data_IF_655474362792
#
_entry.id   IF_655474362792
#
_cell.length_a   1.000
_cell.length_b   1.000
_cell.length_c   1.000
_cell.angle_alpha   90.00
_cell.angle_beta   90.00
_cell.angle_gamma   90.00
#
_symmetry.space_group_name_H-M   'P 1'
#
loop_
_entity.id
_entity.type
_entity.pdbx_description
1 polymer ?
#
# COMPACT_ATOMS: atom_id res chain seq x y z
N UNK A 1 11.34 -6.56 3.47
CA UNK A 1 10.94 -7.29 4.54
C UNK A 1 9.61 -8.41 4.21
N UNK A 2 8.68 -7.85 3.57
CA UNK A 2 7.81 -9.10 4.08
C UNK A 2 8.07 -10.46 3.08
N UNK A 3 9.56 -10.70 1.98
CA UNK A 3 9.84 -11.55 1.07
C UNK A 3 10.72 -12.42 2.59
N UNK A 4 11.84 -12.01 3.58
CA UNK A 4 12.26 -12.12 4.24
C UNK A 4 11.36 -12.95 5.15
N UNK A 5 10.49 -12.51 5.70
CA UNK A 5 9.70 -12.82 6.50
C UNK A 5 8.75 -14.32 6.12
N UNK A 6 8.01 -14.10 5.02
CA UNK A 6 7.60 -15.38 4.45
C UNK A 6 8.76 -16.59 4.04
N UNK A 7 9.70 -16.61 3.70
CA UNK A 7 10.82 -17.45 3.68
C UNK A 7 11.16 -18.04 5.18
N UNK A 8 11.28 -16.98 6.27
CA UNK A 8 11.36 -17.77 7.55
C UNK A 8 10.59 -18.96 7.84
N UNK A 9 9.26 -18.11 7.64
CA UNK A 9 8.08 -18.91 7.94
C UNK A 9 7.91 -20.27 7.05
N UNK A 10 8.19 -20.47 5.63
CA UNK A 10 8.81 -21.42 5.03
C UNK A 10 9.28 -22.74 5.32
N UNK A 11 10.72 -21.81 6.71
CA UNK A 11 11.89 -22.45 7.18
C UNK A 11 10.73 -23.26 8.27
N UNK A 12 10.62 -22.07 9.05
CA UNK A 12 9.52 -22.80 10.30
C UNK A 12 8.72 -24.05 10.05
N UNK A 13 7.80 -23.80 9.13
CA UNK A 13 6.99 -24.71 8.82
C UNK A 13 8.00 -25.90 8.65
N UNK A 14 9.37 -26.04 7.53
CA UNK A 14 9.65 -27.22 7.70
C UNK A 14 10.27 -27.88 8.69
N UNK A 15 10.70 -27.01 9.74
CA UNK A 15 11.14 -27.43 10.78
C UNK A 15 10.51 -27.86 11.53
N UNK A 16 9.10 -27.61 11.57
CA UNK A 16 8.02 -28.58 12.15
C UNK A 16 7.55 -29.44 12.09
N UNK A 17 7.94 -29.94 10.72
CA UNK A 17 7.27 -31.30 9.49
C UNK A 17 8.29 -32.05 10.33
N UNK A 18 9.56 -31.59 10.08
CA UNK A 18 10.54 -32.90 11.04
C UNK A 18 10.21 -33.25 12.49
N UNK A 19 10.74 -32.07 13.03
CA UNK A 19 10.18 -32.22 14.57
C UNK A 19 9.06 -33.09 14.51
N UNK A 20 7.83 -33.02 14.02
CA UNK A 20 6.70 -34.10 13.83
C UNK A 20 7.35 -35.68 13.50
N UNK A 21 8.15 -35.74 12.42
CA UNK A 21 8.52 -36.96 11.83
C UNK A 21 8.90 -37.24 13.11
N UNK A 22 10.40 -37.41 14.22
CA UNK A 22 10.46 -37.50 15.43
C UNK A 22 10.13 -38.37 16.02
N UNK A 23 8.70 -37.05 16.37
CA UNK A 23 7.86 -37.22 17.48
C UNK A 23 6.68 -38.92 16.64
N UNK A 24 6.53 -38.75 16.04
CA UNK A 24 6.14 -39.58 15.70
C UNK A 24 4.11 -39.04 15.41
N UNK A 25 4.14 -38.21 15.21
CA UNK A 25 2.92 -36.65 15.29
C UNK A 25 2.59 -36.64 13.95
N UNK A 26 1.53 -37.11 13.21
CA UNK A 26 1.38 -36.82 12.01
C UNK A 26 0.54 -35.39 11.43
N UNK A 27 -0.15 -34.91 12.33
CA UNK A 27 -0.72 -33.41 12.82
C UNK A 27 0.26 -32.05 12.86
N UNK A 28 1.36 -32.69 13.15
CA UNK A 28 2.75 -31.70 13.11
C UNK A 28 3.02 -31.79 11.60
N UNK A 29 3.61 -32.73 11.30
CA UNK A 29 3.84 -33.39 9.39
C UNK A 29 2.89 -32.47 8.87
N UNK A 30 1.71 -33.02 8.42
CA UNK A 30 0.96 -31.80 7.90
C UNK A 30 0.73 -30.76 8.14
N UNK A 31 0.69 -29.98 9.29
CA UNK A 31 1.02 -28.75 9.53
C UNK A 31 1.71 -27.99 8.88
N UNK A 32 3.32 -28.72 9.51
CA UNK A 32 4.50 -28.13 8.92
C UNK A 32 4.78 -28.24 7.46
N UNK A 33 4.25 -29.14 6.61
CA UNK A 33 4.90 -29.11 5.38
C UNK A 33 3.09 -28.11 5.01
N UNK A 34 2.12 -28.04 4.82
CA UNK A 34 1.62 -27.35 4.71
C UNK A 34 1.83 -25.80 4.76
N UNK A 35 2.45 -24.97 5.64
CA UNK A 35 2.52 -23.62 6.18
C UNK A 35 4.53 -23.79 5.74
N UNK A 36 5.00 -25.03 5.04
CA UNK A 36 6.53 -24.72 4.42
C UNK A 36 6.04 -24.64 2.76
N UNK A 37 4.95 -25.07 2.47
CA UNK A 37 4.78 -25.69 1.11
C UNK A 37 3.93 -23.54 1.08
N UNK A 38 3.03 -23.53 1.54
CA UNK A 38 2.62 -21.79 1.48
C UNK A 38 3.67 -20.93 1.73
N UNK A 39 4.55 -21.33 2.52
CA UNK A 39 5.19 -20.00 2.62
C UNK A 39 6.60 -19.92 1.60
N UNK A 40 7.21 -21.11 0.95
CA UNK A 40 7.87 -20.87 -0.31
C UNK A 40 7.56 -20.28 -1.63
N UNK A 41 6.12 -20.53 -1.84
CA UNK A 41 5.08 -20.33 -2.79
C UNK A 41 4.40 -18.72 -2.67
N UNK A 42 4.32 -18.38 -1.62
CA UNK A 42 4.11 -16.54 -0.82
C UNK A 42 5.75 -15.94 -1.38
N UNK A 43 6.80 -16.74 -0.74
CA UNK A 43 8.18 -15.95 -1.04
C UNK A 43 8.35 -15.50 -2.51
N UNK A 44 8.18 -16.43 -3.33
CA UNK A 44 8.39 -17.09 -4.63
C UNK A 44 7.69 -15.30 -5.53
N UNK A 45 6.14 -15.27 -4.76
CA UNK A 45 5.19 -14.51 -5.41
C UNK A 45 5.53 -13.35 -5.38
N UNK A 46 6.22 -12.98 -4.09
CA UNK A 46 6.43 -11.72 -3.36
C UNK A 46 7.34 -11.04 -3.91
N UNK A 47 8.62 -11.74 -4.33
CA UNK A 47 10.10 -11.78 -5.01
C UNK A 47 9.60 -10.94 -6.46
N UNK A 48 8.58 -11.96 -7.13
CA UNK A 48 8.26 -11.69 -8.22
C UNK A 48 7.45 -9.98 -8.24
N UNK A 49 6.74 -9.73 -7.69
CA UNK A 49 6.35 -8.91 -7.21
C UNK A 49 7.08 -7.62 -6.91
N UNK A 50 8.28 -7.91 -6.95
CA UNK A 50 9.37 -7.22 -6.47
C UNK A 50 10.00 -6.52 -7.40
N UNK A 51 9.92 -7.74 -8.54
CA UNK A 51 10.68 -8.06 -9.95
C UNK A 51 12.22 -8.22 -9.47
N UNK A 52 12.37 -8.94 -8.51
CA UNK A 52 13.68 -9.68 -7.93
C UNK A 52 13.83 -11.10 -7.71
N UNK A 53 14.44 -11.35 -8.21
CA UNK A 53 15.25 -13.13 -7.64
C UNK A 53 15.45 -13.05 -5.82
N UNK A 54 14.95 -14.50 -5.43
CA UNK A 54 14.83 -14.54 -4.00
C UNK A 54 16.47 -14.23 -3.44
N UNK A 55 17.40 -14.95 -4.31
CA UNK A 55 19.22 -14.20 -4.07
C UNK A 55 19.68 -12.91 -4.18
N UNK A 56 18.48 -12.43 -4.74
CA UNK A 56 19.06 -10.29 -4.13
C UNK A 56 18.40 -9.97 -3.73
N UNK A 57 16.90 -10.30 -3.12
CA UNK A 57 16.64 -10.27 -1.77
C UNK A 57 17.70 -10.50 -0.55
N UNK A 58 17.92 -11.69 -0.70
CA UNK A 58 18.69 -12.37 0.81
C UNK A 58 20.30 -11.55 0.51
N UNK A 59 21.19 -11.81 -0.59
CA UNK A 59 22.59 -11.41 -0.66
C UNK A 59 22.64 -9.75 -0.69
N UNK A 60 21.81 -8.84 -1.92
CA UNK A 60 22.22 -8.22 -2.02
C UNK A 60 22.35 -6.69 -1.09
N UNK A 61 23.27 -6.26 -1.15
CA UNK A 61 23.42 -4.68 0.10
C UNK A 61 22.25 -3.78 -0.17
N UNK A 62 21.24 -3.69 0.46
CA UNK A 62 20.29 -2.47 0.25
C UNK A 62 20.77 -1.12 0.71
N UNK A 63 21.72 -0.88 -0.17
CA UNK A 63 22.18 0.61 0.23
C UNK A 63 23.27 0.95 -1.16
N UNK A 64 23.57 -0.01 -2.12
CA UNK A 64 24.32 0.73 -3.35
C UNK A 64 23.10 1.63 -4.04
N UNK A 65 23.33 2.68 -3.60
CA UNK A 65 22.93 4.27 -3.95
C UNK A 65 23.58 4.08 -5.55
N UNK A 66 22.82 4.18 -6.42
CA UNK A 66 22.66 4.87 -7.70
C UNK A 66 22.36 6.00 -6.88
N UNK A 67 23.15 7.34 -7.28
CA UNK A 67 22.59 8.52 -7.64
C UNK A 67 21.29 8.60 -7.94
N UNK A 68 20.25 8.81 -7.24
CA UNK A 68 18.93 8.77 -7.91
C UNK A 68 19.40 10.50 -8.11
N UNK A 69 18.56 10.95 -9.63
CA UNK A 69 18.24 11.84 -10.36
C UNK A 69 17.69 12.82 -9.27
N UNK A 70 17.92 13.90 -9.12
CA UNK A 70 17.15 14.75 -8.26
C UNK A 70 16.04 15.30 -8.90
N UNK A 71 14.76 15.05 -8.56
CA UNK A 71 13.38 15.27 -9.45
C UNK A 71 12.98 16.75 -8.79
N UNK A 72 13.19 17.45 -10.16
CA UNK A 72 12.62 19.18 -10.02
C UNK A 72 11.25 19.23 -10.37
N UNK A 73 11.09 20.01 -9.17
CA UNK A 73 9.51 20.22 -8.71
C UNK A 73 8.98 20.96 -7.50
N UNK A 74 7.77 21.52 -7.25
CA UNK A 74 7.45 21.56 -5.76
C UNK A 74 6.19 21.14 -5.28
N UNK A 75 6.51 20.76 -4.21
CA UNK A 75 5.44 20.01 -3.75
C UNK A 75 4.28 20.63 -3.23
N UNK A 76 3.14 20.53 -3.88
CA UNK A 76 1.47 21.14 -3.58
C UNK A 76 0.81 20.92 -2.75
N UNK A 77 0.82 21.73 -1.33
CA UNK A 77 0.21 21.41 -0.47
C UNK A 77 -1.34 21.80 0.04
N UNK A 78 -2.48 20.92 0.55
CA UNK A 78 -3.55 21.28 0.42
C UNK A 78 -4.31 20.79 1.52
N UNK A 79 -5.59 21.50 2.40
CA UNK A 79 -6.00 21.31 3.30
C UNK A 79 -7.19 20.69 3.48
N UNK A 80 -7.45 19.87 4.33
CA UNK A 80 -8.62 18.53 4.92
C UNK A 80 -10.06 19.00 3.80
N UNK A 81 -10.33 20.26 4.12
CA UNK A 81 -11.53 21.01 3.50
C UNK A 81 -11.17 20.52 2.52
N UNK A 82 -10.75 20.75 1.74
CA UNK A 82 -10.67 20.98 0.26
C UNK A 82 -10.41 19.48 -0.36
N UNK A 83 -9.70 18.64 0.67
CA UNK A 83 -9.75 16.97 0.03
C UNK A 83 -10.80 16.50 0.44
N UNK A 84 -11.70 16.59 1.37
CA UNK A 84 -13.07 16.41 2.13
C UNK A 84 -14.10 16.81 0.85
N UNK A 85 -14.07 17.67 0.02
CA UNK A 85 -14.83 18.16 -0.74
C UNK A 85 -14.36 17.62 -2.21
N UNK A 86 -13.96 17.81 -2.49
CA UNK A 86 -13.16 16.58 -3.34
C UNK A 86 -13.38 15.60 -3.96
N UNK A 87 -13.99 15.04 -2.91
CA UNK A 87 -13.83 13.00 -2.58
C UNK A 87 -15.53 13.21 -2.39
N UNK A 88 -15.78 14.47 -1.56
CA UNK A 88 -17.67 14.19 -1.80
C UNK A 88 -18.52 14.62 -3.12
N UNK A 89 -17.76 14.98 -3.87
CA UNK A 89 -18.24 15.63 -5.37
C UNK A 89 -17.67 14.44 -6.53
N UNK A 90 -16.91 13.46 -5.95
CA UNK A 90 -16.70 12.30 -6.94
C UNK A 90 -17.27 11.58 -6.97
N UNK A 91 -17.41 10.64 -8.24
CA UNK A 91 -17.98 9.75 -8.49
C UNK A 91 -17.09 8.26 -8.17
N UNK A 92 -16.22 8.29 -8.38
CA UNK A 92 -15.08 7.40 -7.98
C UNK A 92 -13.94 7.73 -6.92
N UNK A 93 -13.37 7.38 -6.25
CA UNK A 93 -12.38 7.30 -5.19
C UNK A 93 -11.41 6.18 -4.83
N UNK A 94 -10.49 5.91 -4.79
CA UNK A 94 -9.75 4.81 -4.70
C UNK A 94 -8.61 5.24 -3.77
N UNK A 95 -8.86 4.84 -2.85
CA UNK A 95 -7.99 4.68 -1.50
C UNK A 95 -6.46 3.66 -1.69
N UNK A 96 -5.32 4.07 -1.40
CA UNK A 96 -4.10 3.05 -1.67
C UNK A 96 -3.25 2.83 -0.09
N UNK A 97 -3.87 2.34 0.53
CA UNK A 97 -3.11 1.87 1.97
C UNK A 97 -1.91 1.27 1.61
N UNK A 98 -0.73 1.68 2.59
CA UNK A 98 0.21 0.81 2.40
C UNK A 98 0.85 1.25 4.22
N UNK A 99 1.79 0.80 4.19
CA UNK A 99 2.43 0.54 5.55
C UNK A 99 2.26 1.36 6.65
N UNK A 100 2.45 2.70 6.23
CA UNK A 100 2.47 4.19 6.98
C UNK A 100 0.64 4.36 7.36
N UNK A 101 -0.28 3.32 6.86
CA UNK A 101 -1.56 3.24 7.70
C UNK A 101 -1.68 2.02 8.90
N UNK A 102 -0.67 1.37 8.85
CA UNK A 102 -0.68 0.62 10.22
C UNK A 102 0.01 1.20 11.23
N UNK A 103 0.71 1.77 11.03
CA UNK A 103 1.80 2.36 11.35
C UNK A 103 0.63 3.74 12.81
N UNK A 104 0.47 3.86 12.28
CA UNK A 104 -0.26 5.44 12.28
C UNK A 104 -1.75 4.74 13.06
N UNK A 105 -2.36 3.48 12.51
CA UNK A 105 -3.71 2.83 13.38
C UNK A 105 -5.05 3.34 12.93
N UNK A 106 -5.02 3.75 11.71
CA UNK A 106 -5.87 4.84 11.09
C UNK A 106 -6.94 3.91 10.06
N UNK A 107 -6.60 2.59 9.86
CA UNK A 107 -7.80 2.00 9.13
C UNK A 107 -9.51 1.71 9.45
N UNK A 108 -9.65 1.76 10.85
CA UNK A 108 -10.74 1.98 11.53
C UNK A 108 -10.92 3.79 10.49
N UNK A 109 -10.45 4.60 10.79
CA UNK A 109 -11.03 5.94 10.52
C UNK A 109 -11.07 6.24 8.83
N UNK A 110 -10.12 5.36 7.90
CA UNK A 110 -10.01 5.07 6.53
C UNK A 110 -11.48 4.57 6.23
N UNK A 111 -11.93 3.64 6.85
CA UNK A 111 -12.83 2.70 6.65
C UNK A 111 -14.40 3.44 7.12
N UNK A 112 -14.77 4.58 8.21
CA UNK A 112 -15.65 5.10 8.54
C UNK A 112 -15.30 6.31 7.39
N UNK A 113 -14.28 7.28 6.81
CA UNK A 113 -14.32 7.94 5.62
C UNK A 113 -15.17 6.96 4.49
N UNK A 114 -14.45 6.09 4.39
CA UNK A 114 -15.22 5.59 3.22
C UNK A 114 -16.74 5.09 2.95
N UNK A 115 -17.24 4.81 4.14
CA UNK A 115 -18.72 4.62 4.52
C UNK A 115 -19.66 5.71 4.16
N UNK A 116 -18.98 7.10 4.87
CA UNK A 116 -19.45 8.08 4.40
C UNK A 116 -19.67 8.50 2.65
N UNK A 117 -18.64 8.66 2.43
CA UNK A 117 -18.60 8.74 0.54
C UNK A 117 -19.41 7.91 0.07
N UNK A 118 -19.33 6.34 0.17
CA UNK A 118 -20.62 5.40 -0.69
C UNK A 118 -21.96 5.92 0.28
N UNK A 119 -21.91 6.03 1.32
CA UNK A 119 -23.70 6.75 1.76
C UNK A 119 -23.93 7.77 1.09
N UNK A 120 -23.23 8.89 0.24
CA UNK A 120 -23.37 9.51 -0.92
C UNK A 120 -23.43 9.31 -1.76
N UNK A 121 -22.87 8.15 -2.07
CA UNK A 121 -23.46 7.45 -4.03
C UNK A 121 -21.85 7.52 -4.73
N UNK A 122 -20.77 7.93 -3.71
CA UNK A 122 -19.39 7.57 -4.59
C UNK A 122 -19.01 6.54 -4.35
N UNK A 123 -18.79 5.88 -5.63
CA UNK A 123 -17.75 4.28 -5.33
C UNK A 123 -16.74 4.24 -5.08
N UNK A 124 -16.27 4.18 -3.92
CA UNK A 124 -15.29 3.57 -3.35
C UNK A 124 -14.73 2.32 -3.23
N UNK A 125 -13.17 2.29 -4.22
CA UNK A 125 -12.46 1.19 -3.70
C UNK A 125 -11.32 1.30 -2.60
N UNK A 126 -10.41 0.10 -2.64
CA UNK A 126 -9.25 0.06 -2.08
C UNK A 126 -8.23 -0.73 -3.16
N UNK A 127 -7.00 0.08 -3.01
CA UNK A 127 -5.75 -0.61 -4.03
C UNK A 127 -4.75 -1.42 -3.36
N UNK A 128 -4.70 -2.64 -3.33
CA UNK A 128 -3.29 -3.49 -2.64
C UNK A 128 -2.26 -3.65 -3.68
N UNK A 129 -1.28 -3.50 -2.83
CA UNK A 129 -0.09 -4.10 -3.94
C UNK A 129 0.24 -5.12 -3.43
N UNK A 130 0.61 -6.22 -3.56
CA UNK A 130 1.41 -7.44 -2.78
C UNK A 130 2.44 -6.92 -2.02
N UNK A 131 2.74 -6.46 -2.21
CA UNK A 131 4.28 -5.95 -1.24
C UNK A 131 3.87 -4.55 -0.35
N UNK A 132 2.83 -4.05 -0.39
CA UNK A 132 2.28 -3.44 0.67
C UNK A 132 2.65 -3.75 2.31
N UNK A 133 3.24 -3.15 3.32
CA UNK A 133 3.18 -3.64 4.45
C UNK A 133 4.79 -4.43 4.83
N UNK A 134 4.65 -5.11 5.68
CA UNK A 134 5.45 -6.04 6.32
C UNK A 134 5.22 -7.72 6.31
N UNK A 135 4.44 -7.76 5.96
CA UNK A 135 3.93 -9.51 5.68
C UNK A 135 2.95 -9.41 4.83
N UNK A 136 2.92 -10.93 3.98
CA UNK A 136 1.99 -10.88 3.20
C UNK A 136 0.47 -11.16 3.52
N UNK A 137 -0.04 -10.27 2.21
CA UNK A 137 -1.48 -9.96 2.79
C UNK A 137 -1.58 -8.51 4.22
N UNK A 138 -1.00 -7.89 4.40
CA UNK A 138 -0.94 -7.60 5.71
C UNK A 138 -1.97 -6.56 5.48
N UNK A 139 -2.15 -5.70 4.48
CA UNK A 139 -3.14 -4.91 4.01
C UNK A 139 -4.59 -5.32 4.21
N UNK A 140 -4.79 -6.74 3.62
CA UNK A 140 -5.94 -7.49 3.18
C UNK A 140 -6.50 -7.56 4.81
N UNK A 141 -5.35 -8.19 5.74
CA UNK A 141 -5.93 -8.30 7.11
C UNK A 141 -6.43 -6.72 7.67
N UNK A 142 -5.37 -6.13 7.80
CA UNK A 142 -5.78 -4.72 8.54
C UNK A 142 -7.01 -4.18 7.86
N UNK A 143 -7.37 -3.93 6.75
CA UNK A 143 -9.01 -3.65 6.07
C UNK A 143 -9.61 -4.90 6.68
N UNK A 144 -9.80 -6.12 6.46
CA UNK A 144 -10.75 -6.88 6.94
C UNK A 144 -11.11 -6.76 8.92
N UNK A 145 -10.09 -6.53 9.27
CA UNK A 145 -10.32 -5.70 11.23
C UNK A 145 -10.80 -4.75 11.08
N UNK A 146 -10.83 -4.00 10.38
CA UNK A 146 -11.39 -2.63 9.77
C UNK A 146 -12.65 -2.81 9.51
N UNK A 147 -13.16 -3.89 9.57
CA UNK A 147 -14.33 -4.62 8.52
C UNK A 147 -15.49 -3.62 7.24
N UNK A 148 -13.67 -3.74 6.22
CA UNK A 148 -14.10 -3.19 5.15
C UNK A 148 -14.85 -4.70 4.30
N UNK A 149 -15.59 -4.90 3.45
CA UNK A 149 -15.93 -5.78 2.65
C UNK A 149 -15.00 -6.04 1.61
N UNK A 150 -14.69 -7.48 1.26
CA UNK A 150 -13.71 -8.19 0.58
C UNK A 150 -13.85 -7.79 -1.10
N UNK A 151 -15.08 -7.38 -1.28
CA UNK A 151 -15.58 -7.02 -2.79
C UNK A 151 -15.17 -5.00 -3.16
N UNK A 152 -14.69 -4.48 -2.04
CA UNK A 152 -14.41 -3.36 -2.08
C UNK A 152 -12.34 -3.33 -2.07
N UNK A 153 -11.96 -4.65 -2.03
CA UNK A 153 -10.32 -4.67 -1.58
C UNK A 153 -10.30 -4.97 -2.99
N UNK A 154 -9.37 -4.82 -4.17
CA UNK A 154 -9.13 -4.58 -5.07
C UNK A 154 -7.52 -4.84 -5.71
N UNK A 155 -6.86 -5.85 -6.24
CA UNK A 155 -5.53 -6.07 -6.44
C UNK A 155 -5.12 -5.23 -7.78
N UNK A 156 -3.43 -5.00 -7.51
CA UNK A 156 -2.95 -4.25 -8.47
C UNK A 156 -3.31 -4.17 -9.72
N UNK A 157 -3.66 -5.66 -10.05
CA UNK A 157 -3.48 -5.89 -11.81
C UNK A 157 -4.93 -5.91 -12.08
N UNK A 158 -5.38 -6.21 -11.70
CA UNK A 158 -7.04 -5.61 -11.30
C UNK A 158 -7.79 -4.10 -11.52
N UNK A 159 -7.25 -3.14 -10.51
CA UNK A 159 -7.37 -1.48 -10.13
C UNK A 159 -6.53 -1.01 -11.27
N UNK A 160 -5.58 -0.95 -11.69
CA UNK A 160 -4.30 -0.46 -12.44
C UNK A 160 -5.42 0.21 -14.22
N UNK A 161 -5.93 -0.57 -14.33
CA UNK A 161 -6.97 0.16 -15.92
C UNK A 161 -7.59 1.33 -15.28
N UNK A 162 -8.04 0.99 -13.86
CA UNK A 162 -9.34 1.95 -13.42
C UNK A 162 -8.59 3.06 -13.01
N UNK A 163 -7.40 3.40 -12.65
CA UNK A 163 -7.09 5.12 -12.52
C UNK A 163 -7.08 6.14 -13.22
N UNK A 164 -7.12 5.49 -14.41
CA UNK A 164 -7.60 6.40 -15.84
C UNK A 164 -8.87 7.04 -15.61
N UNK A 165 -9.56 6.05 -15.00
CA UNK A 165 -11.46 6.63 -14.60
C UNK A 165 -11.49 7.33 -13.00
N UNK A 166 -10.77 7.50 -12.34
CA UNK A 166 -10.63 7.73 -10.87
C UNK A 166 -10.41 9.29 -10.99
N UNK A 167 -11.81 9.71 -9.77
CA UNK A 167 -11.80 11.24 -9.66
C UNK A 167 -10.34 11.40 -8.96
N UNK A 168 -10.68 10.96 -7.87
CA UNK A 168 -9.58 11.32 -6.49
C UNK A 168 -9.24 9.88 -5.96
N UNK A 169 -7.85 9.82 -6.02
CA UNK A 169 -6.70 8.63 -5.57
C UNK A 169 -6.18 9.11 -3.81
N UNK A 170 -6.73 8.56 -2.87
CA UNK A 170 -6.24 8.80 -1.60
C UNK A 170 -5.24 7.92 -1.26
N UNK A 171 -3.67 8.28 -1.03
CA UNK A 171 -2.12 7.97 -0.80
C UNK A 171 -2.10 7.95 0.44
N UNK A 172 -2.60 6.82 1.31
CA UNK A 172 -2.28 6.68 3.07
C UNK A 172 -0.82 5.79 3.27
N UNK A 173 0.09 6.33 4.01
CA UNK A 173 1.25 5.57 4.22
C UNK A 173 1.50 4.74 3.06
N UNK A 174 1.82 5.01 2.04
CA UNK A 174 2.47 4.14 0.53
C UNK A 174 3.58 5.11 0.02
N UNK A 175 4.69 4.41 -0.21
CA UNK A 175 5.59 5.42 -1.03
C UNK A 175 5.77 4.61 -2.45
N UNK A 176 7.07 3.77 -1.97
CA UNK A 176 7.66 2.70 -3.40
C UNK A 176 6.83 2.49 -3.98
N UNK A 177 6.04 1.92 -3.72
CA UNK A 177 4.76 1.11 -4.32
C UNK A 177 3.92 1.91 -5.49
N UNK A 178 3.68 3.45 -5.44
CA UNK A 178 3.20 4.06 -5.72
C UNK A 178 4.25 5.09 -6.99
N UNK A 179 5.28 4.88 -6.41
CA UNK A 179 6.26 5.73 -7.22
C UNK A 179 6.80 5.48 -8.81
N UNK A 180 6.54 6.13 -9.76
CA UNK A 180 6.40 6.42 -11.03
C UNK A 180 7.98 6.01 -11.56
N UNK A 181 8.93 6.42 -10.64
CA UNK A 181 10.51 6.04 -10.62
C UNK A 181 10.71 4.60 -11.41
N UNK A 182 9.65 3.96 -10.71
CA UNK A 182 9.95 2.50 -10.52
C UNK A 182 9.73 1.89 -12.24
N UNK A 183 9.22 2.76 -13.36
CA UNK A 183 9.01 2.56 -14.54
C UNK A 183 9.87 3.18 -15.34
N UNK A 184 10.22 4.11 -14.96
CA UNK A 184 10.98 5.36 -15.93
C UNK A 184 12.32 5.68 -15.93
N UNK A 185 13.16 5.10 -14.16
CA UNK A 185 14.38 5.29 -14.39
C UNK A 185 15.18 3.91 -14.12
N UNK A 186 16.04 3.66 -15.05
CA UNK A 186 16.77 2.21 -15.23
C UNK A 186 17.69 2.28 -13.93
N UNK A 187 18.15 3.04 -13.15
CA UNK A 187 19.02 3.55 -12.81
C UNK A 187 18.58 3.49 -11.03
N UNK A 188 17.38 3.54 -10.84
CA UNK A 188 16.57 3.59 -9.88
C UNK A 188 16.68 1.99 -8.99
N UNK A 189 16.61 1.86 -7.51
CA UNK A 189 16.69 0.59 -7.09
C UNK A 189 15.27 -0.12 -6.82
N UNK A 190 14.64 0.51 -7.01
CA UNK A 190 12.94 -0.22 -8.14
C UNK A 190 12.37 -0.10 -9.26
N UNK A 191 13.16 0.20 -9.68
CA UNK A 191 12.85 -0.22 -11.39
C UNK A 191 12.70 -1.57 -12.04
N UNK A 192 11.78 -1.53 -12.32
CA UNK A 192 10.87 -2.89 -12.53
C UNK A 192 9.99 -3.54 -11.73
N UNK A 193 9.87 -2.74 -10.54
CA UNK A 193 8.98 -3.22 -10.12
C UNK A 193 7.67 -2.65 -10.19
N UNK A 194 6.36 -3.47 -10.51
CA UNK A 194 5.13 -3.28 -10.71
C UNK A 194 4.64 -2.29 -9.64
N UNK A 195 3.86 -1.13 -9.89
CA UNK A 195 3.58 -0.35 -8.88
C UNK A 195 2.57 -0.20 -9.27
N UNK A 196 1.52 0.26 -8.56
CA UNK A 196 -0.03 1.21 -8.34
C UNK A 196 -0.44 2.81 -8.99
N UNK A 197 -0.73 2.82 -10.44
CA UNK A 197 -0.54 3.72 -11.50
C UNK A 197 -0.97 4.70 -10.88
N UNK A 198 -1.09 5.64 -9.93
CA UNK A 198 -2.00 6.48 -8.90
C UNK A 198 -2.05 7.84 -9.84
N UNK A 199 -0.77 7.75 -10.31
CA UNK A 199 -0.27 9.00 -10.99
C UNK A 199 -1.68 9.46 -12.07
N UNK A 200 -2.29 8.35 -12.75
CA UNK A 200 -3.01 8.58 -13.85
C UNK A 200 -4.51 9.11 -13.45
N UNK A 201 -5.01 8.65 -11.99
CA UNK A 201 -6.07 9.33 -11.56
C UNK A 201 -5.94 10.89 -11.90
N UNK A 202 -7.15 11.65 -12.08
CA UNK A 202 -7.70 13.06 -12.65
C UNK A 202 -6.84 13.55 -11.60
N UNK A 203 -6.99 13.28 -10.11
CA UNK A 203 -6.46 14.21 -8.66
C UNK A 203 -5.65 13.11 -7.74
N UNK A 204 -4.82 13.28 -7.22
CA UNK A 204 -4.19 12.08 -6.21
C UNK A 204 -3.97 13.03 -4.89
N UNK A 205 -4.07 12.70 -3.80
CA UNK A 205 -3.92 13.04 -2.52
C UNK A 205 -3.22 11.90 -1.88
N UNK A 206 -1.94 12.77 -0.93
CA UNK A 206 -1.03 11.69 -0.48
C UNK A 206 -1.06 12.52 0.77
N UNK A 207 -1.78 11.60 1.97
CA UNK A 207 -1.26 11.69 3.24
C UNK A 207 -0.15 11.62 3.58
N UNK A 208 0.75 12.58 4.41
CA UNK A 208 2.31 12.24 4.38
C UNK A 208 2.53 12.91 5.68
N UNK A 209 3.58 12.31 6.94
CA UNK A 209 3.76 13.50 8.23
C UNK A 209 5.30 14.40 7.69
N UNK A 210 5.64 14.38 6.32
CA UNK A 210 7.15 15.24 5.92
C UNK A 210 7.37 14.68 4.96
N UNK A 211 8.65 15.66 4.62
CA UNK A 211 9.38 15.30 3.16
C UNK A 211 10.34 13.92 3.47
N UNK A 212 10.18 13.11 4.44
CA UNK A 212 11.14 12.22 4.24
C UNK A 212 10.94 10.70 3.19
N UNK A 213 11.74 10.21 2.54
CA UNK A 213 12.00 8.79 1.73
C UNK A 213 11.55 7.98 2.06
N UNK A 214 10.92 7.35 1.29
CA UNK A 214 10.32 5.42 1.59
C UNK A 214 11.02 4.89 2.20
N UNK A 215 11.09 3.31 1.76
CA UNK A 215 11.99 2.49 2.30
C UNK A 215 12.92 2.31 1.52
N UNK A 216 13.07 2.69 0.13
CA UNK A 216 14.51 2.75 -1.22
C UNK A 216 15.45 3.54 -0.98
N UNK A 217 14.53 4.65 -0.15
CA UNK A 217 15.90 5.55 0.07
C UNK A 217 15.60 6.76 -1.18
N UNK A 218 14.78 6.92 -1.96
CA UNK A 218 14.71 7.53 -3.15
C UNK A 218 13.72 8.65 -2.99
N UNK A 219 13.59 9.99 -3.66
CA UNK A 219 12.42 10.46 -3.64
C UNK A 219 11.48 9.71 -4.87
N UNK A 220 10.35 10.14 -4.02
CA UNK A 220 8.84 9.88 -5.10
C UNK A 220 8.44 10.59 -5.82
N UNK A 221 8.52 10.79 -7.53
CA UNK A 221 8.02 11.34 -8.59
C UNK A 221 6.64 11.81 -8.50
N UNK A 222 5.62 10.93 -7.99
CA UNK A 222 4.62 11.04 -7.93
C UNK A 222 3.66 12.64 -7.01
N UNK A 223 5.19 12.82 -5.70
CA UNK A 223 4.50 14.17 -5.10
C UNK A 223 5.00 15.33 -5.70
N UNK A 224 5.75 15.18 -7.13
CA UNK A 224 5.81 16.55 -7.62
C UNK A 224 4.75 16.18 -9.02
N UNK A 225 4.46 15.51 -9.37
CA UNK A 225 3.17 15.74 -10.25
C UNK A 225 2.59 16.60 -10.09
N UNK A 226 1.70 17.06 -11.36
CA UNK A 226 0.79 18.16 -11.51
C UNK A 226 -0.77 18.20 -10.85
N UNK A 227 -0.88 16.79 -10.88
CA UNK A 227 -2.03 15.97 -10.48
C UNK A 227 -2.28 15.58 -8.87
N UNK A 228 -0.95 15.82 -8.35
CA UNK A 228 -0.74 15.42 -6.83
C UNK A 228 -0.94 16.52 -6.30
N UNK A 229 -1.49 16.32 -5.27
CA UNK A 229 -1.53 17.37 -3.73
C UNK A 229 -0.77 16.68 -2.24
N UNK A 230 -0.18 17.08 -1.93
CA UNK A 230 -0.11 17.06 -0.25
C UNK A 230 -0.82 17.38 1.16
N UNK A 231 -1.54 16.60 1.87
CA UNK A 231 -1.98 16.17 2.70
C UNK A 231 -0.90 16.16 3.80
N UNK A 232 -0.09 16.77 4.60
CA UNK A 232 0.61 16.94 5.73
C UNK A 232 0.26 16.83 7.06
N UNK A 233 0.55 15.59 7.64
CA UNK A 233 -0.02 15.34 9.03
C UNK A 233 -0.20 14.11 9.00
N UNK A 234 -0.19 13.82 10.60
CA UNK A 234 -0.33 12.04 11.25
C UNK A 234 -1.78 11.32 10.34
N UNK A 235 -1.46 9.92 10.49
CA UNK A 235 -2.16 9.68 9.13
C UNK A 235 -3.71 9.43 9.88
N UNK A 236 -4.01 9.02 10.97
CA UNK A 236 -5.07 9.08 12.08
C UNK A 236 -5.42 10.38 11.57
N UNK A 237 -4.53 11.55 12.35
CA UNK A 237 -5.26 13.04 12.34
C UNK A 237 -6.13 13.51 11.11
N UNK A 238 -5.18 13.13 10.28
CA UNK A 238 -5.67 13.37 8.74
C UNK A 238 -6.86 12.79 8.19
N UNK A 239 -6.86 11.49 8.84
CA UNK A 239 -8.40 10.36 8.24
C UNK A 239 -9.23 11.25 9.30
N UNK A 240 -9.05 11.16 10.60
CA UNK A 240 -9.60 11.64 11.31
C UNK A 240 -10.79 13.17 11.35
N UNK A 241 -9.41 14.41 10.41
CA UNK A 241 -9.79 15.24 9.73
C UNK A 241 -11.02 15.73 8.60
N UNK A 242 -10.37 14.90 8.04
CA UNK A 242 -11.43 14.16 6.30
C UNK A 242 -12.69 13.60 7.02
N UNK A 243 -13.11 12.83 7.85
CA UNK A 243 -13.98 12.81 8.54
C UNK A 243 -15.03 13.85 9.13
N UNK A 244 -14.49 14.27 9.73
CA UNK A 244 -14.86 15.38 10.42
C UNK A 244 -15.50 16.62 9.41
N UNK A 245 -14.75 16.79 8.56
CA UNK A 245 -14.96 17.83 7.38
C UNK A 245 -16.13 17.30 6.28
N UNK A 246 -16.25 16.13 5.94
CA UNK A 246 -17.26 15.56 5.39
C UNK A 246 -18.80 15.56 6.17
N UNK A 247 -18.40 15.37 7.45
CA UNK A 247 -19.47 15.52 8.54
C UNK A 247 -19.67 16.73 8.27
N UNK A 248 -19.50 18.23 8.46
CA UNK A 248 -19.40 19.86 8.18
C UNK A 248 -20.31 19.53 7.10
N UNK A 249 -19.97 18.97 5.69
CA UNK A 249 -20.58 19.30 4.70
C UNK A 249 -22.27 18.37 4.19
N UNK A 250 -21.91 17.49 5.55
CA UNK A 250 -23.57 16.64 5.69
C UNK A 250 -24.65 17.19 6.23
N UNK A 251 -23.80 18.78 7.64
CA UNK A 251 -24.87 19.12 8.31
C UNK A 251 -25.12 20.37 7.97
N UNK A 252 -25.02 20.76 6.46
CA UNK A 252 -25.29 21.93 6.15
C UNK A 252 -26.67 22.35 5.87
N UNK A 253 -27.50 21.05 5.53
CA UNK A 253 -28.80 21.14 5.05
C UNK A 253 -30.06 21.19 5.86
#
# INVERSE_FOLDING_TARGET
MPVVISLYNAFTGLAVAFEGYVLGNEALIIAGMMVGAAGILLTRLMAKAMNRSINSVLFSNFGATGEAAAIEGSQKPIDASDVAAMMAFAERVVIVPGYGLAVAQAQHKIWELSQRLIERGVKVKFAIHPVAGRMPGHMNVLLAEAGVPYDLIVDMDDINPEFANTDVSLVIGANDVVNPVAKTDPNSPIYGMPILDVVNSKNTIVIKRGKGTGFAGIENALFYADNTRMLYGDGAEMASALVSELKALDGGH
#
